data_IF_461950505075
#
_entry.id   IF_461950505075
#
_cell.length_a   1.000
_cell.length_b   1.000
_cell.length_c   1.000
_cell.angle_alpha   90.00
_cell.angle_beta   90.00
_cell.angle_gamma   90.00
#
_symmetry.space_group_name_H-M   'P 1'
#
loop_
_entity.id
_entity.type
_entity.pdbx_description
1 polymer ?
#
# COMPACT_ATOMS: atom_id res chain seq x y z
N UNK A 1 53.36 -54.85 -62.01
CA UNK A 1 53.79 -53.98 -60.97
C UNK A 1 52.13 -53.85 -60.81
N UNK A 2 51.95 -53.83 -59.73
CA UNK A 2 50.07 -53.49 -59.57
C UNK A 2 51.02 -52.25 -58.11
N UNK A 3 51.09 -50.90 -58.22
CA UNK A 3 50.72 -49.94 -57.38
C UNK A 3 49.68 -49.49 -56.87
N UNK A 4 48.50 -50.01 -56.92
CA UNK A 4 47.25 -49.01 -56.32
C UNK A 4 46.48 -49.94 -55.20
N UNK A 5 46.95 -50.45 -54.48
CA UNK A 5 45.75 -51.38 -53.20
C UNK A 5 46.69 -50.54 -52.20
N UNK A 6 47.31 -49.45 -51.57
CA UNK A 6 47.44 -48.79 -50.75
C UNK A 6 46.59 -47.81 -50.39
N UNK A 7 46.79 -46.89 -51.49
CA UNK A 7 45.63 -45.67 -51.39
C UNK A 7 44.02 -45.89 -50.72
N UNK A 8 43.28 -46.80 -50.92
CA UNK A 8 42.64 -47.35 -50.51
C UNK A 8 42.08 -47.63 -49.36
N UNK A 9 43.21 -48.14 -48.50
CA UNK A 9 43.26 -48.42 -47.56
C UNK A 9 43.60 -47.14 -46.53
N UNK A 10 44.32 -46.32 -46.50
CA UNK A 10 44.78 -45.01 -45.81
C UNK A 10 43.19 -43.92 -46.09
N UNK A 11 42.31 -43.81 -47.17
CA UNK A 11 41.34 -43.08 -47.38
C UNK A 11 40.44 -43.30 -46.78
N UNK A 12 39.88 -44.80 -47.12
CA UNK A 12 38.96 -45.54 -45.81
C UNK A 12 39.12 -45.36 -44.34
N UNK A 13 40.57 -44.60 -43.70
CA UNK A 13 40.47 -44.98 -42.55
C UNK A 13 40.79 -43.74 -41.98
N UNK A 14 40.78 -42.52 -42.73
CA UNK A 14 40.35 -41.14 -42.51
C UNK A 14 39.26 -40.76 -42.48
N UNK A 15 38.46 -41.30 -43.79
CA UNK A 15 36.86 -40.90 -43.91
C UNK A 15 36.20 -41.72 -42.85
N UNK A 16 36.88 -42.87 -41.82
CA UNK A 16 36.15 -43.42 -40.73
C UNK A 16 36.53 -42.56 -39.56
N UNK A 17 37.63 -42.05 -39.53
CA UNK A 17 37.73 -41.11 -38.17
C UNK A 17 36.98 -40.04 -38.06
N UNK A 18 37.23 -39.19 -39.27
CA UNK A 18 35.94 -37.53 -39.56
C UNK A 18 34.78 -38.13 -39.18
N UNK A 19 33.93 -39.38 -39.62
CA UNK A 19 32.47 -39.65 -39.98
C UNK A 19 32.18 -39.99 -37.84
N UNK A 20 33.85 -40.82 -37.31
CA UNK A 20 33.69 -40.46 -35.93
C UNK A 20 33.65 -39.32 -35.20
N UNK A 21 34.05 -38.26 -35.41
CA UNK A 21 34.47 -37.04 -35.29
C UNK A 21 33.04 -36.02 -34.70
N UNK A 22 32.77 -36.66 -36.62
CA UNK A 22 31.19 -35.66 -36.74
C UNK A 22 30.06 -36.42 -35.65
N UNK A 23 30.40 -37.90 -35.61
CA UNK A 23 28.89 -38.27 -34.54
C UNK A 23 29.44 -38.03 -33.34
N UNK A 24 30.78 -37.64 -32.63
CA UNK A 24 31.26 -37.33 -31.27
C UNK A 24 30.48 -35.79 -30.83
N UNK A 25 30.58 -35.15 -32.22
CA UNK A 25 30.23 -33.49 -32.09
C UNK A 25 29.00 -33.26 -31.87
N UNK A 26 27.38 -34.23 -32.28
CA UNK A 26 25.90 -33.80 -32.34
C UNK A 26 25.90 -34.14 -30.67
N UNK A 27 26.59 -34.55 -29.61
CA UNK A 27 26.10 -35.13 -28.17
C UNK A 27 24.76 -33.64 -27.81
N UNK A 28 23.98 -33.16 -27.92
CA UNK A 28 23.14 -32.50 -27.86
C UNK A 28 22.47 -33.32 -26.52
N UNK A 29 23.06 -33.17 -25.19
CA UNK A 29 22.95 -33.94 -24.71
C UNK A 29 21.00 -32.96 -24.07
N UNK A 30 20.20 -33.68 -23.69
CA UNK A 30 18.68 -33.21 -23.49
C UNK A 30 19.31 -32.18 -22.73
N UNK A 31 18.70 -30.91 -22.82
CA UNK A 31 18.56 -30.16 -21.65
C UNK A 31 17.10 -30.29 -20.90
N UNK A 32 17.09 -30.87 -19.68
CA UNK A 32 16.54 -31.31 -18.70
C UNK A 32 15.65 -30.43 -18.28
N UNK A 33 14.52 -29.68 -18.82
CA UNK A 33 13.97 -29.07 -18.86
C UNK A 33 13.48 -29.63 -16.80
N UNK A 34 13.95 -28.15 -16.22
CA UNK A 34 13.33 -28.53 -15.17
C UNK A 34 12.15 -28.51 -14.56
N UNK A 35 11.19 -29.42 -14.53
CA UNK A 35 9.94 -29.31 -14.25
C UNK A 35 9.62 -28.47 -13.08
N UNK A 36 9.53 -27.13 -13.27
CA UNK A 36 9.31 -26.26 -12.04
C UNK A 36 7.85 -26.66 -11.53
N UNK A 37 8.64 -27.60 -9.95
CA UNK A 37 7.32 -27.77 -8.98
C UNK A 37 5.70 -26.52 -9.34
N UNK A 38 5.02 -27.31 -9.74
CA UNK A 38 3.94 -26.69 -10.00
C UNK A 38 3.34 -26.25 -8.65
N UNK A 39 3.31 -26.90 -7.39
CA UNK A 39 2.91 -26.13 -6.18
C UNK A 39 3.53 -25.15 -5.47
N UNK A 40 5.32 -25.31 -6.05
CA UNK A 40 5.83 -23.81 -5.54
C UNK A 40 5.31 -22.73 -6.11
N UNK A 41 4.69 -22.55 -7.53
CA UNK A 41 4.67 -21.58 -8.66
C UNK A 41 3.45 -21.45 -7.64
N UNK A 42 2.25 -22.00 -7.60
CA UNK A 42 0.90 -22.23 -6.94
C UNK A 42 1.08 -21.41 -5.78
N UNK A 43 2.24 -21.18 -4.56
CA UNK A 43 2.45 -20.90 -3.52
C UNK A 43 2.88 -19.58 -4.03
N UNK A 44 3.48 -19.13 -4.34
CA UNK A 44 4.05 -18.02 -4.85
C UNK A 44 3.02 -17.07 -5.56
N UNK A 45 2.21 -17.52 -6.42
CA UNK A 45 0.78 -17.28 -7.09
C UNK A 45 -0.27 -16.46 -6.03
N UNK A 46 -0.40 -17.74 -4.94
CA UNK A 46 -1.54 -17.23 -3.56
C UNK A 46 -0.68 -15.82 -2.65
N UNK A 47 0.89 -16.05 -2.62
CA UNK A 47 1.35 -14.95 -2.00
C UNK A 47 0.98 -13.84 -2.75
N UNK A 48 1.69 -13.30 -3.92
CA UNK A 48 1.38 -12.15 -5.04
C UNK A 48 -0.25 -11.68 -4.62
N UNK A 49 -1.11 -12.94 -4.74
CA UNK A 49 -2.22 -12.48 -4.98
C UNK A 49 -2.68 -11.76 -3.70
N UNK A 50 -2.52 -12.08 -2.29
CA UNK A 50 -3.23 -12.00 -1.05
C UNK A 50 -1.93 -10.11 -0.49
N UNK A 51 -0.85 -10.56 -1.09
CA UNK A 51 -0.14 -8.99 -0.83
C UNK A 51 -0.90 -8.10 -2.15
N UNK A 52 -1.74 -7.78 -3.36
CA UNK A 52 -2.08 -7.09 -3.84
C UNK A 52 -3.37 -7.23 -3.40
N UNK A 53 -4.53 -7.94 -2.89
CA UNK A 53 -5.51 -7.37 -2.07
C UNK A 53 -5.27 -6.85 -1.03
N UNK A 54 -4.18 -7.44 0.19
CA UNK A 54 -4.48 -6.45 1.48
C UNK A 54 -4.00 -5.11 0.42
N UNK A 55 -2.97 -4.51 -0.09
CA UNK A 55 -2.77 -3.76 -0.93
C UNK A 55 -3.97 -2.72 -1.10
N UNK A 56 -4.99 -3.21 -1.76
CA UNK A 56 -5.96 -2.72 -2.02
C UNK A 56 -6.72 -1.81 -0.85
N UNK A 57 -7.09 -2.88 0.00
CA UNK A 57 -8.18 -2.96 0.80
C UNK A 57 -7.64 -1.62 1.93
N UNK A 58 -5.69 -1.79 1.98
CA UNK A 58 -5.39 -0.42 2.67
C UNK A 58 -5.71 0.71 2.28
N UNK A 59 -5.53 0.55 0.98
CA UNK A 59 -5.40 2.07 0.24
C UNK A 59 -7.40 2.37 -0.17
N UNK A 60 -7.85 1.81 -0.19
CA UNK A 60 -9.54 1.88 -0.06
C UNK A 60 -9.86 2.36 1.24
N UNK A 61 -9.17 1.71 2.32
CA UNK A 61 -9.72 2.22 3.91
C UNK A 61 -8.79 3.57 3.92
N UNK A 62 -7.68 3.91 3.66
CA UNK A 62 -6.73 5.09 3.49
C UNK A 62 -7.97 6.29 2.65
N UNK A 63 -8.07 6.10 1.45
CA UNK A 63 -8.85 6.65 0.61
C UNK A 63 -10.11 7.37 1.60
N UNK A 64 -10.69 6.07 2.43
CA UNK A 64 -12.06 6.56 2.72
C UNK A 64 -11.81 7.96 4.28
N UNK A 65 -10.84 7.76 5.02
CA UNK A 65 -10.56 8.41 5.67
C UNK A 65 -9.86 9.49 5.70
N UNK A 66 -8.96 9.87 4.28
CA UNK A 66 -8.89 10.77 3.86
C UNK A 66 -9.78 11.93 3.42
N UNK A 67 -10.83 11.32 2.35
CA UNK A 67 -11.86 11.64 2.40
C UNK A 67 -12.91 12.33 3.65
N UNK A 68 -12.79 11.95 4.50
CA UNK A 68 -13.59 12.44 5.83
C UNK A 68 -12.23 13.35 6.89
N UNK A 69 -10.87 13.05 6.12
CA UNK A 69 -10.40 14.32 7.21
C UNK A 69 -10.43 15.59 6.24
N UNK A 70 -10.59 15.33 5.09
CA UNK A 70 -10.56 16.91 4.28
C UNK A 70 -12.28 17.20 3.99
N UNK A 71 -12.90 16.75 4.31
CA UNK A 71 -14.67 16.74 4.21
C UNK A 71 -14.40 17.22 2.69
N UNK A 72 -14.37 16.21 2.33
CA UNK A 72 -14.22 16.55 0.42
C UNK A 72 -15.81 15.83 -0.18
N UNK A 73 -16.59 15.30 0.47
CA UNK A 73 -18.08 14.67 0.03
C UNK A 73 -18.67 14.81 0.98
N UNK A 74 -18.81 15.47 1.87
CA UNK A 74 -19.81 15.96 2.64
C UNK A 74 -20.98 17.26 2.30
N UNK A 75 -22.23 16.70 2.42
CA UNK A 75 -23.12 18.07 2.52
C UNK A 75 -23.26 19.03 3.64
N UNK A 76 -22.96 20.48 3.08
CA UNK A 76 -22.85 21.56 3.66
C UNK A 76 -24.10 21.68 4.94
N UNK A 77 -23.57 21.01 6.58
CA UNK A 77 -24.48 21.63 7.43
C UNK A 77 -23.51 22.14 8.45
N UNK A 78 -24.71 23.50 9.12
CA UNK A 78 -24.08 24.64 10.31
C UNK A 78 -24.51 23.69 11.23
N UNK A 79 -23.61 23.58 12.31
CA UNK A 79 -23.77 23.01 13.66
C UNK A 79 -23.14 23.93 14.90
N UNK A 80 -24.33 23.82 16.01
CA UNK A 80 -23.65 24.61 17.02
C UNK A 80 -23.33 23.71 17.69
N UNK A 81 -21.91 23.29 18.74
CA UNK A 81 -20.92 21.98 19.26
C UNK A 81 -21.12 23.16 20.39
N UNK A 82 -21.24 22.36 21.92
CA UNK A 82 -20.76 22.66 23.00
C UNK A 82 -19.42 21.98 23.53
N UNK A 83 -18.65 22.42 23.83
CA UNK A 83 -17.43 21.80 24.54
C UNK A 83 -17.44 21.87 26.54
N UNK A 84 -17.56 20.93 26.68
CA UNK A 84 -17.73 20.88 28.22
C UNK A 84 -16.49 21.17 29.09
N UNK A 85 -16.15 21.89 30.27
CA UNK A 85 -15.38 21.88 31.21
C UNK A 85 -14.73 20.23 31.12
N UNK A 86 -13.58 19.81 31.29
CA UNK A 86 -13.27 18.40 31.07
C UNK A 86 -13.41 17.91 29.80
N UNK A 87 -14.08 18.01 28.68
CA UNK A 87 -14.44 17.32 27.93
C UNK A 87 -13.42 16.64 27.29
N UNK A 88 -12.64 15.12 27.64
CA UNK A 88 -11.43 14.63 26.53
C UNK A 88 -11.57 15.26 24.96
N UNK A 89 -10.68 15.17 24.55
CA UNK A 89 -10.67 14.90 22.93
C UNK A 89 -11.65 14.03 22.39
N UNK A 90 -11.58 12.78 22.91
CA UNK A 90 -12.66 11.89 22.53
C UNK A 90 -14.28 11.90 22.94
N UNK A 91 -14.21 12.95 23.84
CA UNK A 91 -15.78 13.20 23.83
C UNK A 91 -16.07 14.13 22.95
N UNK A 92 -15.47 15.18 22.43
CA UNK A 92 -15.42 16.37 21.72
C UNK A 92 -15.70 15.18 19.98
N UNK A 93 -15.03 14.66 20.06
CA UNK A 93 -14.89 13.57 18.43
C UNK A 93 -16.58 13.15 18.40
N UNK A 94 -16.84 12.40 19.61
CA UNK A 94 -18.33 11.91 19.90
C UNK A 94 -19.22 13.09 19.76
N UNK A 95 -19.15 14.08 19.98
CA UNK A 95 -20.06 15.58 20.29
C UNK A 95 -20.21 15.40 18.29
N UNK A 96 -18.89 15.69 17.75
CA UNK A 96 -19.04 16.32 16.68
C UNK A 96 -19.24 15.07 15.63
N UNK A 97 -19.11 13.47 16.03
CA UNK A 97 -19.82 12.54 15.22
C UNK A 97 -21.17 12.78 14.97
N UNK A 98 -22.06 12.72 16.34
CA UNK A 98 -23.08 13.13 16.92
C UNK A 98 -23.81 14.18 15.81
N UNK A 99 -23.25 15.10 15.59
CA UNK A 99 -23.33 16.24 15.11
C UNK A 99 -23.03 16.23 13.05
N UNK A 100 -22.76 15.40 12.60
CA UNK A 100 -22.29 14.91 11.66
C UNK A 100 -21.20 15.85 10.80
N UNK A 101 -20.21 15.68 11.53
CA UNK A 101 -19.40 17.00 11.49
C UNK A 101 -18.10 15.76 10.87
N UNK A 102 -18.21 15.18 11.34
CA UNK A 102 -16.61 14.17 11.38
C UNK A 102 -17.21 12.29 10.86
N UNK A 103 -16.86 11.33 10.57
CA UNK A 103 -17.65 9.94 10.43
C UNK A 103 -17.32 9.17 11.12
N UNK A 104 -15.40 9.01 11.30
CA UNK A 104 -14.75 8.55 12.08
C UNK A 104 -13.95 8.93 13.44
N UNK A 105 -14.89 8.99 14.78
CA UNK A 105 -13.95 9.37 15.91
C UNK A 105 -12.36 9.03 16.22
N UNK A 106 -12.51 7.52 16.05
CA UNK A 106 -10.87 6.92 16.13
C UNK A 106 -9.81 7.74 15.73
N UNK A 107 -10.41 8.03 14.12
CA UNK A 107 -9.20 8.70 13.14
C UNK A 107 -9.25 10.13 13.65
N UNK A 108 -10.20 10.83 13.72
CA UNK A 108 -10.27 12.21 14.69
C UNK A 108 -9.11 12.06 15.98
N UNK A 109 -9.25 11.14 16.98
CA UNK A 109 -8.63 11.40 17.87
C UNK A 109 -7.00 10.88 16.97
N UNK A 110 -6.86 10.00 16.56
CA UNK A 110 -5.49 9.79 16.00
C UNK A 110 -5.04 11.17 15.47
N UNK A 111 -6.11 11.54 14.19
CA UNK A 111 -5.46 13.09 13.80
C UNK A 111 -5.24 14.33 14.87
N UNK A 112 -6.07 14.39 15.78
CA UNK A 112 -6.04 15.09 17.19
C UNK A 112 -4.59 15.26 17.82
N UNK A 113 -4.04 13.69 17.59
CA UNK A 113 -2.21 13.67 18.40
C UNK A 113 -1.33 14.77 17.27
N UNK A 114 -1.35 14.31 16.38
CA UNK A 114 -0.84 15.44 15.22
C UNK A 114 -0.95 17.23 15.26
N UNK A 115 -2.24 18.01 15.50
CA UNK A 115 -2.91 18.69 15.41
C UNK A 115 -2.96 19.24 16.81
N UNK A 116 -2.42 18.50 18.27
CA UNK A 116 -2.87 18.57 19.09
C UNK A 116 -3.82 19.57 20.29
N UNK A 117 -4.88 18.53 19.84
CA UNK A 117 -6.12 18.94 19.56
C UNK A 117 -6.43 19.49 21.52
N UNK A 118 -5.74 18.10 22.06
CA UNK A 118 -5.84 18.62 23.22
C UNK A 118 -5.75 19.78 23.99
N UNK A 119 -4.98 20.93 23.65
CA UNK A 119 -4.39 21.73 23.61
C UNK A 119 -5.09 23.03 23.23
N UNK A 120 -5.50 22.72 22.18
CA UNK A 120 -6.23 23.93 20.99
C UNK A 120 -7.57 23.36 20.93
N UNK A 121 -8.17 22.86 21.66
CA UNK A 121 -10.09 22.73 22.05
C UNK A 121 -9.98 22.82 23.79
N UNK A 122 -11.07 24.17 23.87
CA UNK A 122 -11.10 25.06 24.86
C UNK A 122 -12.57 24.77 25.19
N UNK A 123 -13.08 24.85 26.46
CA UNK A 123 -14.86 24.69 26.70
C UNK A 123 -15.50 25.98 25.83
N UNK A 124 -16.47 25.53 25.76
CA UNK A 124 -17.24 26.90 25.06
C UNK A 124 -18.72 26.03 24.24
N UNK A 125 -18.89 27.12 23.07
CA UNK A 125 -19.76 27.51 22.16
C UNK A 125 -19.49 27.73 20.89
N UNK A 126 -19.14 26.63 20.16
CA UNK A 126 -18.60 26.56 19.14
C UNK A 126 -19.82 26.88 17.39
N UNK A 127 -19.61 27.57 16.44
CA UNK A 127 -20.06 27.26 15.45
C UNK A 127 -19.22 26.97 14.45
N UNK A 128 -19.70 25.42 13.95
CA UNK A 128 -18.56 24.39 13.26
C UNK A 128 -19.64 23.98 11.89
N UNK A 129 -19.04 23.90 10.90
CA UNK A 129 -19.71 23.41 9.27
C UNK A 129 -18.90 21.97 9.10
N UNK A 130 -19.80 21.60 8.40
CA UNK A 130 -19.11 20.10 7.43
C UNK A 130 -18.44 20.69 6.54
N UNK A 131 -17.58 21.60 5.93
CA UNK A 131 -16.46 21.63 5.26
C UNK A 131 -15.28 21.81 5.85
N UNK A 132 -15.23 22.43 7.07
CA UNK A 132 -13.91 22.34 7.64
C UNK A 132 -13.68 20.82 7.61
N UNK A 133 -12.07 20.77 7.35
CA UNK A 133 -11.18 19.39 7.97
C UNK A 133 -10.99 19.32 9.41
N UNK A 134 -10.67 18.02 9.79
CA UNK A 134 -9.95 18.28 11.19
C UNK A 134 -9.22 19.29 11.86
N UNK A 135 -8.26 19.32 11.33
CA UNK A 135 -7.60 20.89 11.44
C UNK A 135 -8.49 22.39 11.80
N UNK A 136 -9.15 22.30 11.05
CA UNK A 136 -9.97 23.63 11.00
C UNK A 136 -11.05 23.60 12.54
N UNK A 137 -11.52 22.33 12.47
CA UNK A 137 -12.50 21.63 13.35
C UNK A 137 -11.39 22.13 14.74
N UNK A 138 -10.32 21.79 15.10
CA UNK A 138 -9.61 21.82 16.14
C UNK A 138 -9.11 23.37 16.37
N UNK A 139 -8.97 23.93 15.82
CA UNK A 139 -8.50 25.21 15.56
C UNK A 139 -9.60 26.26 15.74
N UNK A 140 -10.63 25.83 15.17
CA UNK A 140 -11.78 27.09 15.70
C UNK A 140 -12.67 26.46 16.39
N UNK A 141 -12.19 25.90 17.42
CA UNK A 141 -12.66 25.41 18.68
C UNK A 141 -11.64 25.73 20.09
N UNK A 142 -10.76 27.04 19.42
CA UNK A 142 -9.77 27.40 20.30
C UNK A 142 -9.75 28.69 20.84
N UNK A 143 -10.23 29.28 22.02
CA UNK A 143 -9.96 30.32 22.13
C UNK A 143 -8.79 31.20 22.33
N UNK A 144 -8.89 32.10 20.99
CA UNK A 144 -7.38 33.00 21.29
C UNK A 144 -7.52 34.37 21.89
N UNK A 145 -8.86 34.33 22.96
CA UNK A 145 -9.29 35.69 23.40
C UNK A 145 -8.35 35.23 25.26
N UNK A 146 -9.19 33.97 25.32
CA UNK A 146 -8.22 33.38 26.92
C UNK A 146 -6.72 33.38 26.55
N UNK A 147 -5.70 32.74 25.56
CA UNK A 147 -4.89 32.74 25.55
C UNK A 147 -3.52 34.56 25.62
N UNK A 148 -4.27 35.58 25.50
CA UNK A 148 -4.34 36.95 25.36
C UNK A 148 -4.10 37.65 26.83
N UNK A 149 -4.88 36.75 28.00
CA UNK A 149 -4.86 37.12 29.12
C UNK A 149 -3.59 36.37 29.90
N UNK A 150 -3.60 35.68 29.31
CA UNK A 150 -1.99 34.87 30.14
C UNK A 150 -0.97 35.31 29.76
N UNK A 151 -0.34 36.14 29.20
CA UNK A 151 1.08 36.74 28.56
C UNK A 151 0.95 38.01 29.30
#
# INVERSE_FOLDING_TARGET
>A
MPKDQNNNFETAYYNAEEVRRQSAGSGHAPKKKKKKSKRASQRTAIYLACVVLGSCLLAGIGWLLFNDLCSLNKDYVEVKITVDEGDSVGDVAKKLKDAGLINYRGFFKFCGIFFHASKNIDPGEYKLNSDMDYRSLILNMHDYEADKVNK
#
